data_IF_148235933231
#
_entry.id   IF_148235933231
#
_cell.length_a   1.000
_cell.length_b   1.000
_cell.length_c   1.000
_cell.angle_alpha   90.00
_cell.angle_beta   90.00
_cell.angle_gamma   90.00
#
_symmetry.space_group_name_H-M   'P 1'
#
loop_
_entity.id
_entity.type
_entity.pdbx_description
1 polymer ?
#
# COMPACT_ATOMS: atom_id res chain seq x y z
N UNK A 1 26.30 -8.40 3.02
CA UNK A 1 25.24 -9.74 2.67
C UNK A 1 24.21 -8.88 1.64
N UNK A 2 24.01 -10.23 0.68
CA UNK A 2 22.98 -10.02 -0.37
C UNK A 2 22.10 -10.99 -0.09
N UNK A 3 21.06 -10.68 -0.32
CA UNK A 3 19.75 -11.62 0.06
C UNK A 3 18.25 -11.12 -0.51
N UNK A 4 18.15 -11.66 -1.36
CA UNK A 4 16.66 -12.17 -2.04
C UNK A 4 15.89 -12.62 -1.34
N UNK A 5 14.78 -11.78 -1.46
CA UNK A 5 13.52 -11.97 -0.07
C UNK A 5 12.03 -12.18 -1.15
N UNK A 6 11.35 -13.43 -0.96
CA UNK A 6 10.18 -13.69 -1.80
C UNK A 6 8.67 -12.83 -1.05
N UNK A 7 9.20 -12.18 0.36
CA UNK A 7 8.31 -11.75 1.21
C UNK A 7 6.93 -11.38 0.36
N UNK A 8 7.25 -10.51 -0.93
CA UNK A 8 6.31 -10.15 -1.90
C UNK A 8 5.44 -10.99 -2.34
N UNK A 9 5.79 -12.04 -3.57
CA UNK A 9 5.52 -12.74 -3.71
C UNK A 9 4.56 -13.97 -3.07
N UNK A 10 5.21 -14.41 -1.72
CA UNK A 10 4.66 -15.37 -0.79
C UNK A 10 3.05 -14.82 -0.11
N UNK A 11 3.27 -12.78 -0.09
CA UNK A 11 2.18 -12.12 0.74
C UNK A 11 0.78 -13.44 0.26
N UNK A 12 -0.41 -13.30 1.21
CA UNK A 12 -1.25 -13.76 0.52
C UNK A 12 -2.07 -12.68 0.48
N UNK A 13 -3.66 -13.19 -0.27
CA UNK A 13 -4.32 -12.45 -0.31
C UNK A 13 -5.79 -12.80 0.72
N UNK A 14 -5.95 -12.07 1.98
CA UNK A 14 -6.58 -12.92 3.04
C UNK A 14 -7.10 -11.18 3.54
N UNK A 15 -8.05 -11.08 3.21
CA UNK A 15 -8.82 -9.39 3.77
C UNK A 15 -7.45 -8.59 3.66
N UNK A 16 -7.44 -7.89 4.43
CA UNK A 16 -6.14 -7.05 4.56
C UNK A 16 -4.61 -7.08 5.33
N UNK A 17 -3.70 -7.70 4.90
CA UNK A 17 -2.14 -7.85 5.20
C UNK A 17 -1.32 -6.81 4.96
N UNK A 18 -0.75 -6.51 5.58
CA UNK A 18 0.62 -5.78 6.40
C UNK A 18 1.57 -5.96 6.37
N UNK A 19 2.61 -5.71 5.66
CA UNK A 19 4.16 -6.72 6.43
C UNK A 19 4.96 -5.20 5.86
N UNK A 20 5.69 -4.96 7.39
CA UNK A 20 7.31 -4.21 6.74
C UNK A 20 8.31 -4.82 6.04
N UNK A 21 9.00 -4.45 5.30
CA UNK A 21 9.94 -4.81 4.48
C UNK A 21 10.83 -4.59 4.87
N UNK A 22 11.53 -3.46 4.97
CA UNK A 22 12.28 -2.64 5.60
C UNK A 22 12.41 -1.27 6.67
N UNK A 23 12.67 -1.48 7.30
CA UNK A 23 13.12 -0.24 8.40
C UNK A 23 14.42 0.20 8.95
N UNK A 24 14.53 1.47 8.37
CA UNK A 24 15.80 1.73 9.04
C UNK A 24 15.56 3.38 9.71
N UNK A 25 16.42 4.38 10.25
CA UNK A 25 16.23 5.81 10.42
C UNK A 25 16.43 6.64 9.42
N UNK A 26 16.04 5.91 8.16
CA UNK A 26 15.33 7.21 7.33
C UNK A 26 13.96 6.80 6.77
N UNK A 27 13.87 6.02 6.11
CA UNK A 27 12.27 5.67 5.90
C UNK A 27 12.11 4.23 6.09
N UNK A 28 10.86 3.64 5.62
CA UNK A 28 10.60 2.33 5.71
C UNK A 28 9.67 1.70 4.33
N UNK A 29 9.39 0.80 4.05
CA UNK A 29 8.71 -0.01 3.28
C UNK A 29 7.92 -0.79 3.52
N UNK A 30 6.73 -0.57 3.36
CA UNK A 30 5.58 -1.86 3.51
C UNK A 30 5.17 -2.17 2.78
N UNK A 31 4.84 -3.54 2.39
CA UNK A 31 4.40 -4.26 1.49
C UNK A 31 2.65 -4.63 2.10
N UNK A 32 1.48 -4.10 1.04
CA UNK A 32 0.55 -4.13 1.35
C UNK A 32 -0.67 -5.55 0.56
N UNK A 33 -1.21 -6.42 1.02
CA UNK A 33 -1.92 -6.92 -0.34
C UNK A 33 -3.63 -6.52 0.17
N UNK A 34 -4.26 -6.65 -0.62
CA UNK A 34 -5.87 -6.57 -0.79
C UNK A 34 -6.62 -7.78 -1.30
N UNK A 35 -7.50 -8.11 -0.43
CA UNK A 35 -8.24 -9.42 -1.50
C UNK A 35 -8.95 -8.41 -1.89
N UNK A 36 -9.63 -8.87 -3.13
CA UNK A 36 -11.05 -7.94 -3.61
C UNK A 36 -11.92 -7.36 -2.65
N UNK A 37 -12.68 -6.69 -2.71
CA UNK A 37 -13.63 -5.93 -1.85
C UNK A 37 -13.17 -5.74 -0.26
N UNK A 38 -11.71 -6.41 0.12
CA UNK A 38 -11.50 -5.77 1.06
C UNK A 38 -10.82 -4.15 1.49
N UNK A 39 -10.97 -3.95 2.11
CA UNK A 39 -10.57 -2.54 2.65
C UNK A 39 -9.03 -2.32 3.51
N UNK A 40 -8.21 -1.23 2.89
CA UNK A 40 -7.47 -0.55 3.99
C UNK A 40 -8.14 -0.13 4.98
N UNK A 41 -8.11 0.33 5.99
CA UNK A 41 -9.21 0.89 7.05
C UNK A 41 -8.55 2.39 7.02
N UNK A 42 -9.56 2.98 7.67
CA UNK A 42 -9.55 4.81 8.15
C UNK A 42 -7.41 5.11 8.58
N UNK A 43 -6.75 5.54 8.22
CA UNK A 43 -5.50 5.89 9.21
C UNK A 43 -5.01 7.46 8.57
N UNK A 44 -3.97 7.66 8.83
CA UNK A 44 -2.79 8.60 8.76
C UNK A 44 -1.31 8.07 8.59
N UNK A 45 -0.68 8.95 8.12
CA UNK A 45 1.03 8.59 8.20
C UNK A 45 1.01 9.74 8.72
N UNK A 46 2.59 9.31 9.50
CA UNK A 46 3.51 10.41 9.79
C UNK A 46 4.72 11.11 9.29
N UNK A 47 4.17 10.98 7.89
CA UNK A 47 5.22 11.33 7.02
C UNK A 47 4.96 11.37 5.80
N UNK A 48 5.23 11.72 4.85
CA UNK A 48 4.78 12.14 3.23
C UNK A 48 5.01 10.88 3.11
N UNK A 49 3.83 9.95 2.08
CA UNK A 49 4.33 8.89 1.44
C UNK A 49 4.11 8.85 -0.10
N UNK A 50 4.94 7.89 -0.59
CA UNK A 50 4.97 6.64 -1.86
C UNK A 50 4.47 5.79 -2.12
N UNK A 51 3.35 5.93 -2.81
CA UNK A 51 2.63 4.72 -3.13
C UNK A 51 2.60 3.90 -4.51
N UNK A 52 3.54 2.48 -4.79
CA UNK A 52 3.65 2.03 -6.32
C UNK A 52 2.54 0.91 -6.02
N UNK A 53 1.76 0.57 -7.00
CA UNK A 53 0.80 -0.65 -7.29
C UNK A 53 1.63 -1.63 -8.09
N UNK A 54 1.70 -2.96 -7.79
CA UNK A 54 2.25 -3.89 -8.28
C UNK A 54 1.71 -4.66 -9.02
N UNK A 55 0.49 -5.19 -8.52
CA UNK A 55 -0.54 -5.54 -9.07
C UNK A 55 -2.19 -5.63 -8.82
N UNK A 56 -3.19 -5.54 -9.34
CA UNK A 56 -4.09 -5.07 -9.00
C UNK A 56 -5.12 -4.04 -9.80
N UNK A 57 -5.92 -3.41 -8.76
CA UNK A 57 -6.93 -2.32 -9.25
C UNK A 57 -7.39 -1.82 -7.65
N UNK A 58 -6.92 -0.60 -7.45
CA UNK A 58 -7.55 -0.46 -5.71
C UNK A 58 -8.07 1.01 -6.26
N UNK A 59 -8.62 1.78 -5.10
CA UNK A 59 -9.18 3.33 -5.17
C UNK A 59 -8.76 4.07 -3.89
N UNK A 60 -7.96 4.86 -3.79
CA UNK A 60 -7.63 5.60 -2.49
C UNK A 60 -8.37 7.09 -2.18
N UNK A 61 -8.90 6.36 -1.25
CA UNK A 61 -9.82 7.64 -0.66
C UNK A 61 -9.22 8.66 0.26
N UNK A 62 -9.04 9.68 -0.06
CA UNK A 62 -8.35 10.84 0.95
C UNK A 62 -9.00 11.97 0.39
N UNK A 63 -9.01 13.21 1.27
CA UNK A 63 -9.60 14.25 1.23
C UNK A 63 -10.85 14.64 0.53
N UNK A 64 -11.79 13.45 0.82
CA UNK A 64 -13.07 13.92 -0.27
C UNK A 64 -12.91 13.34 -1.33
N UNK A 65 -11.63 12.82 -2.14
CA UNK A 65 -11.50 12.82 -2.99
C UNK A 65 -11.21 10.96 -3.54
N UNK A 66 -10.98 10.55 -4.78
CA UNK A 66 -11.32 9.10 -4.83
C UNK A 66 -10.08 9.07 -6.11
N UNK A 67 -9.22 8.02 -6.19
CA UNK A 67 -8.30 8.15 -7.33
C UNK A 67 -8.17 6.29 -7.50
N UNK A 68 -8.19 5.86 -8.60
CA UNK A 68 -7.81 5.13 -8.99
C UNK A 68 -6.73 4.43 -9.13
N UNK A 69 -6.26 3.50 -8.79
CA UNK A 69 -4.63 3.39 -8.95
C UNK A 69 -4.42 1.51 -9.03
N UNK A 70 -3.89 1.31 -10.58
CA UNK A 70 -3.79 0.38 -11.29
C UNK A 70 -2.31 -0.13 -11.34
N UNK A 71 -1.84 -1.28 -11.45
CA UNK A 71 -0.88 -2.36 -11.90
C UNK A 71 0.42 -1.12 -12.41
N UNK A 72 1.40 -0.90 -11.81
CA UNK A 72 2.67 0.06 -12.19
C UNK A 72 2.29 1.72 -12.06
N UNK A 73 1.27 2.21 -11.34
CA UNK A 73 1.10 3.71 -11.25
C UNK A 73 1.46 3.87 -10.00
N UNK A 74 2.04 4.91 -9.82
CA UNK A 74 2.67 5.78 -8.66
C UNK A 74 1.79 6.80 -8.38
N UNK A 75 1.88 7.00 -6.93
CA UNK A 75 0.99 7.83 -6.30
C UNK A 75 1.41 8.73 -5.00
N UNK A 76 1.36 9.64 -4.50
CA UNK A 76 2.09 10.42 -3.48
C UNK A 76 1.05 10.94 -2.88
N UNK A 77 0.96 10.76 -1.40
CA UNK A 77 -0.12 11.70 -0.70
C UNK A 77 0.85 12.12 0.64
N UNK A 78 0.57 13.05 1.19
CA UNK A 78 1.19 13.59 2.31
C UNK A 78 0.30 13.53 3.80
N UNK A 79 1.45 13.69 4.67
CA UNK A 79 0.95 13.06 6.06
C UNK A 79 -0.21 13.69 6.88
N UNK A 80 -0.65 13.25 7.96
CA UNK A 80 -1.50 13.73 8.94
C UNK A 80 -3.09 13.81 8.65
N UNK A 81 -3.33 13.18 6.70
CA UNK A 81 -4.64 13.35 6.38
C UNK A 81 -5.09 11.77 6.23
N UNK A 82 -6.34 12.06 7.01
CA UNK A 82 -7.43 10.56 6.88
C UNK A 82 -7.12 10.27 5.43
N UNK A 83 -6.99 8.71 5.30
CA UNK A 83 -7.18 8.34 4.29
C UNK A 83 -7.28 6.61 4.28
N UNK A 84 -8.21 5.86 3.17
CA UNK A 84 -8.54 4.61 3.26
C UNK A 84 -8.46 4.06 1.82
N UNK A 85 -8.40 3.00 1.63
CA UNK A 85 -7.94 1.55 0.37
C UNK A 85 -8.74 0.81 0.18
N UNK A 86 -9.07 0.50 -1.06
CA UNK A 86 -10.58 -0.34 -1.37
C UNK A 86 -9.88 -1.26 -2.54
N UNK A 87 -10.01 -2.46 -2.45
CA UNK A 87 -9.33 -3.02 -3.50
C UNK A 87 -10.47 -3.41 -4.35
N UNK A 88 -10.58 -3.42 -5.91
CA UNK A 88 -11.68 -3.61 -6.85
C UNK A 88 -11.00 -4.99 -7.49
N UNK A 89 -9.80 -5.45 -6.87
CA UNK A 89 -9.47 -6.73 -7.56
C UNK A 89 -8.55 -7.21 -6.36
N UNK A 90 -7.65 -8.75 -6.22
CA UNK A 90 -6.57 -8.84 -5.38
C UNK A 90 -5.77 -8.15 -5.64
N UNK A 91 -4.88 -7.21 -4.64
CA UNK A 91 -4.19 -5.94 -5.08
C UNK A 91 -2.75 -6.15 -3.84
N UNK A 92 -1.93 -5.59 -5.00
CA UNK A 92 -0.49 -5.42 -4.18
C UNK A 92 0.05 -4.45 -4.49
N UNK A 93 0.64 -3.38 -3.63
CA UNK A 93 1.57 -2.42 -3.15
C UNK A 93 2.10 -1.65 -2.18
N UNK A 94 3.06 -1.04 -2.23
CA UNK A 94 4.47 -0.94 -2.10
C UNK A 94 4.08 0.54 -1.25
N UNK A 95 4.11 0.76 -0.16
CA UNK A 95 3.91 2.54 0.79
C UNK A 95 5.31 2.03 1.41
N UNK A 96 6.41 3.75 0.77
CA UNK A 96 7.85 3.98 1.12
C UNK A 96 7.42 5.65 2.11
N UNK A 97 8.06 5.28 3.04
CA UNK A 97 7.69 6.59 3.93
C UNK A 97 8.78 6.73 4.84
#
# INVERSE_FOLDING_TARGET
>A
MYEISNNIVEQTFDKFQIQKLVKTDVFEILSISLEKDATFPEHTAQTDAQLIVLEGDIVFHINGNSYQLKKQQHFNFPKEIVHYVVANKNSKFLIIR
#
